data_IF_966065757975
#
_entry.id   IF_966065757975
#
_cell.length_a   1.000
_cell.length_b   1.000
_cell.length_c   1.000
_cell.angle_alpha   90.00
_cell.angle_beta   90.00
_cell.angle_gamma   90.00
#
_symmetry.space_group_name_H-M   'P 1'
#
loop_
_entity.id
_entity.type
_entity.pdbx_description
1 polymer ?
#
# COMPACT_ATOMS: atom_id res chain seq x y z
N UNK A 1 -2.58 15.13 -47.37
CA UNK A 1 -4.37 16.28 -48.16
C UNK A 1 -5.39 14.82 -47.65
N UNK A 2 -6.35 15.35 -46.91
CA UNK A 2 -7.56 14.37 -46.68
C UNK A 2 -7.91 13.98 -47.35
N UNK A 3 -8.19 12.33 -47.61
CA UNK A 3 -9.01 12.10 -48.95
C UNK A 3 -9.98 11.29 -48.26
N UNK A 4 -11.04 10.61 -48.58
CA UNK A 4 -12.36 9.46 -48.30
C UNK A 4 -11.40 8.36 -47.94
N UNK A 5 -11.97 7.55 -46.75
CA UNK A 5 -11.86 6.51 -46.11
C UNK A 5 -12.57 5.16 -47.54
N UNK A 6 -11.43 4.71 -47.82
CA UNK A 6 -11.82 3.54 -49.21
C UNK A 6 -11.79 1.97 -48.92
N UNK A 7 -11.01 1.91 -47.33
CA UNK A 7 -10.56 0.54 -46.56
C UNK A 7 -11.85 0.00 -45.86
N UNK A 8 -12.37 -0.76 -46.57
CA UNK A 8 -13.81 -1.35 -46.34
C UNK A 8 -13.48 -2.26 -44.77
N UNK A 9 -13.07 -2.46 -44.58
CA UNK A 9 -12.43 -2.97 -43.24
C UNK A 9 -12.69 -2.36 -42.01
N UNK A 10 -12.46 -0.71 -41.94
CA UNK A 10 -12.68 -0.07 -40.88
C UNK A 10 -13.65 1.07 -40.97
N UNK A 11 -14.57 1.14 -42.22
CA UNK A 11 -15.48 2.28 -42.40
C UNK A 11 -16.72 2.01 -41.17
N UNK A 12 -16.89 0.92 -40.70
CA UNK A 12 -18.00 1.12 -39.47
C UNK A 12 -17.16 0.98 -38.08
N UNK A 13 -15.85 0.74 -37.97
CA UNK A 13 -14.61 0.74 -36.92
C UNK A 13 -14.37 2.07 -35.99
N UNK A 14 -14.57 3.24 -36.87
CA UNK A 14 -14.20 4.58 -36.52
C UNK A 14 -15.47 5.14 -36.68
N UNK A 15 -15.45 6.98 -35.88
CA UNK A 15 -16.70 7.50 -36.09
C UNK A 15 -16.16 8.53 -37.67
N UNK A 16 -15.19 8.35 -38.07
CA UNK A 16 -14.70 9.59 -38.69
C UNK A 16 -14.80 9.07 -40.57
N UNK A 17 -14.64 9.47 -41.66
CA UNK A 17 -15.04 9.16 -43.11
C UNK A 17 -13.80 9.59 -43.78
N UNK A 18 -12.71 10.34 -43.29
CA UNK A 18 -11.27 10.65 -44.21
C UNK A 18 -10.30 10.81 -43.15
N UNK A 19 -9.29 10.27 -43.86
CA UNK A 19 -8.14 9.70 -43.90
C UNK A 19 -7.33 10.85 -44.35
N UNK A 20 -5.47 10.41 -43.83
CA UNK A 20 -4.23 11.00 -44.76
C UNK A 20 -3.19 9.60 -44.82
N UNK A 21 -2.49 10.04 -45.95
CA UNK A 21 -1.42 8.87 -45.96
C UNK A 21 -0.27 9.89 -45.99
N UNK A 22 1.18 9.70 -44.99
CA UNK A 22 1.50 7.76 -44.84
C UNK A 22 0.73 8.03 -43.36
N UNK A 23 0.17 6.44 -43.45
CA UNK A 23 -0.35 6.05 -42.52
C UNK A 23 0.70 5.85 -41.14
N UNK A 24 0.28 5.76 -40.15
CA UNK A 24 1.15 5.63 -38.78
C UNK A 24 2.14 4.22 -39.24
N UNK A 25 1.90 3.39 -39.93
CA UNK A 25 2.77 2.51 -40.60
C UNK A 25 3.81 2.96 -41.70
N UNK A 26 3.58 3.99 -42.50
CA UNK A 26 4.37 4.31 -43.10
C UNK A 26 3.70 4.13 -44.79
N UNK A 27 2.48 3.64 -44.55
CA UNK A 27 2.46 2.89 -45.99
C UNK A 27 1.44 4.52 -46.73
N UNK A 28 1.43 4.23 -47.94
CA UNK A 28 1.65 5.63 -48.46
C UNK A 28 -0.26 4.88 -48.93
N UNK A 29 -1.17 4.12 -49.56
CA UNK A 29 -2.43 3.98 -49.82
C UNK A 29 -2.76 3.20 -49.27
N UNK A 30 -4.43 2.78 -50.15
CA UNK A 30 -5.30 1.57 -49.30
C UNK A 30 -4.52 -0.08 -49.84
N UNK A 31 -4.21 0.46 -51.06
CA UNK A 31 -3.38 -1.27 -51.94
C UNK A 31 -2.04 -1.47 -50.53
N UNK A 32 -1.22 -0.77 -50.35
CA UNK A 32 -0.13 -1.31 -49.39
C UNK A 32 -0.81 -1.72 -48.11
N UNK A 33 -1.77 -1.31 -47.71
CA UNK A 33 -2.50 -1.74 -46.32
C UNK A 33 -2.80 -3.06 -46.93
N UNK A 34 -3.73 -3.66 -47.93
CA UNK A 34 -4.72 -4.95 -47.77
C UNK A 34 -3.31 -5.93 -48.35
N UNK A 35 -2.02 -5.66 -49.01
CA UNK A 35 -1.26 -6.41 -49.54
C UNK A 35 -0.32 -6.41 -47.78
N UNK A 36 -0.80 -5.81 -46.87
CA UNK A 36 0.44 -6.06 -45.76
C UNK A 36 0.31 -7.13 -45.55
N UNK A 37 0.99 -7.92 -44.47
CA UNK A 37 1.13 -8.70 -43.52
C UNK A 37 0.73 -8.46 -42.27
N UNK A 38 0.41 -6.97 -41.51
CA UNK A 38 -0.34 -6.55 -40.92
C UNK A 38 -1.30 -6.60 -40.78
N UNK A 39 -1.72 -6.35 -42.07
CA UNK A 39 -3.32 -6.29 -42.70
C UNK A 39 -4.19 -7.33 -42.64
N UNK A 40 -2.84 -8.43 -43.11
CA UNK A 40 -3.43 -9.94 -42.97
C UNK A 40 -4.08 -10.52 -41.47
N UNK A 41 -2.29 -10.20 -40.37
CA UNK A 41 -2.52 -10.50 -39.21
C UNK A 41 -3.43 -10.20 -38.16
N UNK A 42 -3.77 -9.02 -38.22
CA UNK A 42 -5.44 -8.13 -37.33
C UNK A 42 -6.85 -8.82 -38.20
N UNK A 43 -6.47 -9.47 -39.41
CA UNK A 43 -7.58 -9.49 -39.71
C UNK A 43 -8.06 -10.97 -39.01
N UNK A 44 -6.99 -12.18 -38.62
CA UNK A 44 -7.06 -13.40 -38.14
C UNK A 44 -7.20 -13.37 -36.09
N UNK A 45 -6.60 -11.81 -36.08
CA UNK A 45 -6.56 -11.22 -34.52
C UNK A 45 -7.87 -11.34 -34.42
N UNK A 46 -8.71 -10.42 -35.38
CA UNK A 46 -10.34 -9.52 -34.67
C UNK A 46 -10.97 -11.13 -35.19
N UNK A 47 -10.99 -11.76 -35.87
CA UNK A 47 -11.89 -12.98 -35.69
C UNK A 47 -11.94 -14.10 -34.37
N UNK A 48 -10.81 -13.75 -33.66
CA UNK A 48 -10.10 -14.16 -32.14
C UNK A 48 -11.37 -14.00 -30.99
N UNK A 49 -11.90 -12.62 -31.52
CA UNK A 49 -12.29 -11.82 -30.30
C UNK A 49 -11.74 -11.39 -29.01
N UNK A 50 -10.12 -11.58 -28.77
CA UNK A 50 -9.48 -11.51 -27.69
C UNK A 50 -9.79 -10.06 -26.67
N UNK A 51 -10.48 -9.20 -27.82
CA UNK A 51 -10.48 -7.81 -27.42
C UNK A 51 -11.13 -6.89 -28.03
N UNK A 52 -12.13 -6.46 -27.11
CA UNK A 52 -12.98 -5.53 -28.35
C UNK A 52 -12.68 -4.26 -29.15
N UNK A 53 -11.80 -3.69 -28.81
CA UNK A 53 -10.82 -2.66 -29.83
C UNK A 53 -9.67 -3.02 -30.49
N UNK A 54 -9.19 -4.63 -30.94
CA UNK A 54 -8.86 -4.62 -31.98
C UNK A 54 -9.29 -4.18 -33.51
N UNK A 55 -9.79 -3.94 -33.55
CA UNK A 55 -10.21 -3.69 -35.25
C UNK A 55 -10.74 -2.14 -35.12
N UNK A 56 -10.83 -1.25 -33.69
CA UNK A 56 -10.86 -0.17 -33.71
C UNK A 56 -9.41 0.79 -33.74
N UNK A 57 -8.45 0.11 -32.69
CA UNK A 57 -7.15 0.05 -32.65
C UNK A 57 -6.76 0.30 -34.07
N UNK A 58 -6.46 -0.93 -34.70
CA UNK A 58 -5.50 -1.04 -36.44
C UNK A 58 -6.27 0.05 -37.17
N UNK A 59 -7.57 0.39 -37.04
CA UNK A 59 -7.97 1.48 -38.32
C UNK A 59 -7.58 2.75 -37.76
N UNK A 60 -7.33 3.17 -36.16
CA UNK A 60 -6.56 4.45 -36.04
C UNK A 60 -4.96 3.82 -36.48
N UNK A 61 -4.95 3.22 -36.31
CA UNK A 61 -3.18 3.01 -37.37
C UNK A 61 -2.87 3.16 -38.58
N UNK A 62 -3.83 2.35 -39.52
CA UNK A 62 -3.98 2.26 -40.76
C UNK A 62 -4.63 3.16 -41.50
N UNK A 63 -5.80 4.09 -41.10
CA UNK A 63 -6.31 4.61 -41.43
C UNK A 63 -6.72 5.64 -40.86
N UNK A 64 -5.72 6.90 -40.08
CA UNK A 64 -6.00 7.50 -39.22
C UNK A 64 -6.57 8.79 -39.59
N UNK A 65 -7.58 9.35 -38.52
CA UNK A 65 -8.41 10.52 -39.00
C UNK A 65 -7.91 11.60 -39.91
N UNK A 66 -8.32 12.47 -40.46
CA UNK A 66 -8.19 13.39 -40.96
C UNK A 66 -8.81 14.99 -40.98
N UNK A 67 -8.90 15.71 -40.11
CA UNK A 67 -9.72 16.98 -39.72
C UNK A 67 -9.87 18.05 -40.92
N UNK A 68 -8.52 18.47 -41.40
CA UNK A 68 -7.97 19.28 -42.49
C UNK A 68 -6.41 19.24 -42.94
N UNK A 69 -7.07 19.36 -44.30
CA UNK A 69 -5.60 19.32 -45.11
C UNK A 69 -4.24 19.53 -44.16
N UNK A 70 -3.60 18.72 -43.87
CA UNK A 70 -2.00 18.36 -43.42
C UNK A 70 -2.40 18.62 -42.07
N UNK A 71 -3.14 18.41 -41.60
CA UNK A 71 -3.70 18.17 -40.10
C UNK A 71 -4.12 16.19 -39.56
N UNK A 72 -3.75 15.91 -39.27
CA UNK A 72 -4.15 14.62 -38.63
C UNK A 72 -5.49 14.77 -37.50
N UNK A 73 -6.35 13.88 -37.20
CA UNK A 73 -6.42 14.38 -35.86
C UNK A 73 -5.95 13.20 -34.86
N UNK A 74 -6.32 13.76 -33.86
CA UNK A 74 -6.01 13.11 -32.51
C UNK A 74 -5.76 11.65 -32.75
N UNK A 75 -4.20 10.96 -32.19
CA UNK A 75 -4.12 9.38 -31.98
C UNK A 75 -4.57 8.75 -30.54
N UNK A 76 -5.06 7.34 -30.40
CA UNK A 76 -5.06 6.80 -29.45
C UNK A 76 -4.06 7.54 -28.20
N UNK A 77 -4.72 6.70 -27.19
CA UNK A 77 -3.63 6.81 -26.24
C UNK A 77 -2.97 5.59 -25.70
N UNK A 78 -1.19 5.52 -25.66
CA UNK A 78 -0.76 4.16 -25.50
C UNK A 78 -1.67 3.28 -24.36
N UNK A 79 -2.21 3.43 -23.72
CA UNK A 79 -2.89 2.58 -22.73
C UNK A 79 -3.68 1.66 -23.10
N UNK A 80 -4.79 2.15 -24.29
CA UNK A 80 -5.35 1.47 -25.37
C UNK A 80 -4.22 0.36 -25.86
N UNK A 81 -3.38 1.12 -26.87
CA UNK A 81 -2.37 0.19 -27.53
C UNK A 81 -2.04 -1.66 -26.22
N UNK A 82 -1.43 -1.14 -25.58
CA UNK A 82 -1.12 -1.91 -24.84
C UNK A 82 -2.20 -2.72 -24.09
N UNK A 83 -3.03 -2.32 -23.70
CA UNK A 83 -4.18 -3.17 -23.21
C UNK A 83 -4.53 -4.12 -23.92
N UNK A 84 -5.13 -3.95 -25.59
CA UNK A 84 -5.17 -5.03 -26.31
C UNK A 84 -3.97 -5.63 -26.62
N UNK A 85 -2.84 -5.42 -26.58
CA UNK A 85 -1.42 -6.05 -26.97
C UNK A 85 -1.02 -7.08 -25.89
N UNK A 86 -1.48 -6.73 -24.57
CA UNK A 86 -1.26 -7.68 -23.60
C UNK A 86 -2.54 -9.15 -23.39
N UNK A 87 -3.87 -8.47 -23.48
CA UNK A 87 -5.22 -9.21 -23.37
C UNK A 87 -4.97 -10.10 -24.56
N UNK A 88 -4.28 -9.89 -25.77
CA UNK A 88 -4.44 -10.65 -26.89
C UNK A 88 -3.01 -11.28 -27.37
N UNK A 89 -2.44 -11.58 -26.13
CA UNK A 89 -0.95 -11.94 -26.17
C UNK A 89 -0.65 -13.33 -26.62
N UNK A 90 -1.60 -14.26 -26.11
CA UNK A 90 -1.53 -15.41 -26.53
C UNK A 90 -1.89 -15.61 -27.85
N UNK A 91 -2.80 -15.08 -28.18
CA UNK A 91 -3.55 -15.64 -29.71
C UNK A 91 -2.59 -14.65 -30.49
N UNK A 92 -1.98 -13.93 -30.54
CA UNK A 92 -1.00 -12.86 -31.32
C UNK A 92 0.62 -13.53 -31.38
N UNK A 93 0.80 -14.36 -30.28
CA UNK A 93 1.48 -15.72 -30.39
C UNK A 93 1.68 -16.51 -30.93
N UNK A 94 0.54 -17.09 -31.27
CA UNK A 94 -0.20 -18.14 -31.96
C UNK A 94 0.02 -17.77 -33.39
N UNK A 95 -0.64 -16.41 -33.99
CA UNK A 95 -0.63 -16.24 -35.16
C UNK A 95 0.43 -15.80 -36.09
N UNK A 96 2.00 -15.74 -34.99
CA UNK A 96 3.18 -14.68 -35.54
C UNK A 96 3.06 -13.38 -35.41
N UNK A 97 1.91 -12.73 -35.06
CA UNK A 97 2.37 -11.74 -35.34
C UNK A 97 2.85 -10.34 -34.68
N UNK A 98 4.24 -9.74 -35.29
CA UNK A 98 5.15 -9.27 -34.50
C UNK A 98 4.25 -7.68 -33.95
N UNK A 99 3.60 -8.17 -32.75
CA UNK A 99 2.92 -6.81 -32.07
C UNK A 99 2.92 -7.07 -30.82
N UNK A 100 4.86 -5.88 -31.19
CA UNK A 100 5.56 -5.28 -29.63
C UNK A 100 5.61 -4.39 -29.06
N UNK A 101 5.94 -4.08 -28.10
CA UNK A 101 5.54 -3.24 -27.23
C UNK A 101 6.01 -1.55 -27.95
N UNK A 102 7.03 -2.06 -28.55
CA UNK A 102 8.34 -0.56 -29.32
C UNK A 102 6.74 -0.43 -30.21
N UNK A 103 5.73 -1.00 -30.67
CA UNK A 103 4.93 -0.38 -31.77
C UNK A 103 4.00 0.62 -31.13
N UNK A 104 3.59 0.52 -29.66
CA UNK A 104 2.82 0.88 -28.94
C UNK A 104 3.56 2.98 -28.90
N UNK A 105 4.59 2.24 -28.31
CA UNK A 105 5.93 3.58 -27.98
C UNK A 105 5.93 3.98 -28.92
N UNK A 106 6.20 3.82 -30.09
CA UNK A 106 6.46 4.15 -31.57
C UNK A 106 5.21 5.02 -32.11
N UNK A 107 3.91 4.92 -31.78
CA UNK A 107 3.01 5.43 -32.61
C UNK A 107 1.98 6.22 -31.54
N UNK A 108 2.03 5.74 -30.56
CA UNK A 108 0.73 6.67 -29.64
C UNK A 108 1.40 7.10 -28.44
N UNK A 109 0.84 8.45 -28.20
CA UNK A 109 1.41 9.22 -27.17
C UNK A 109 1.08 8.37 -25.83
N UNK A 110 1.91 9.01 -24.39
CA UNK A 110 1.93 8.65 -22.96
C UNK A 110 1.07 10.24 -22.71
N UNK A 111 -0.75 9.60 -22.40
CA UNK A 111 -1.23 10.76 -21.95
C UNK A 111 -2.38 10.24 -20.90
N UNK A 112 -3.03 11.00 -20.53
CA UNK A 112 -4.19 11.05 -19.65
C UNK A 112 -5.30 11.87 -19.97
N UNK A 113 -4.53 13.27 -20.74
CA UNK A 113 -5.41 14.31 -21.07
C UNK A 113 -5.88 14.02 -22.36
N UNK A 114 -7.28 14.77 -22.74
CA UNK A 114 -7.84 14.32 -23.52
C UNK A 114 -7.61 15.17 -25.14
N UNK A 115 -6.62 16.15 -24.83
CA UNK A 115 -5.87 17.10 -25.74
C UNK A 115 -5.32 16.74 -26.29
N UNK A 116 -4.79 15.43 -25.79
CA UNK A 116 -2.87 15.02 -26.02
C UNK A 116 -3.38 13.75 -27.43
N UNK A 117 -3.98 12.75 -26.49
CA UNK A 117 -4.91 11.57 -26.98
C UNK A 117 -6.26 11.33 -26.71
N UNK A 118 -6.74 10.93 -27.99
CA UNK A 118 -8.37 9.99 -27.34
C UNK A 118 -8.00 8.85 -26.57
N UNK A 119 -8.72 8.71 -25.61
CA UNK A 119 -9.34 7.43 -24.63
C UNK A 119 -10.28 6.78 -25.20
N UNK A 120 -10.58 5.33 -25.38
CA UNK A 120 -11.54 4.69 -25.87
C UNK A 120 -12.48 4.23 -25.03
N UNK A 121 -12.03 3.85 -23.59
CA UNK A 121 -13.02 3.92 -22.17
C UNK A 121 -13.54 5.22 -22.13
N UNK A 122 -14.56 5.77 -22.55
CA UNK A 122 -15.19 6.73 -21.82
C UNK A 122 -14.92 6.21 -20.15
N UNK A 123 -13.64 6.95 -19.54
CA UNK A 123 -13.93 7.59 -18.61
C UNK A 123 -14.57 9.16 -18.62
N UNK A 124 -15.74 8.78 -18.28
CA UNK A 124 -16.40 9.68 -17.82
C UNK A 124 -15.96 10.74 -16.94
N UNK A 125 -14.31 11.25 -17.09
CA UNK A 125 -13.70 12.08 -16.34
C UNK A 125 -12.86 12.71 -17.45
N UNK A 126 -13.72 13.02 -18.64
CA UNK A 126 -13.19 13.99 -19.47
C UNK A 126 -13.01 15.35 -18.93
N UNK A 127 -11.82 15.64 -18.38
CA UNK A 127 -11.28 16.99 -17.52
C UNK A 127 -12.21 18.18 -18.58
N UNK A 128 -12.41 18.19 -19.34
CA UNK A 128 -12.89 19.07 -20.34
C UNK A 128 -14.15 19.19 -20.81
N UNK A 129 -15.01 18.52 -20.51
CA UNK A 129 -16.83 18.79 -21.05
C UNK A 129 -17.49 18.71 -19.30
N UNK A 130 -18.60 19.55 -19.34
CA UNK A 130 -19.46 19.84 -18.01
C UNK A 130 -20.16 19.00 -17.68
N UNK A 131 -20.39 17.39 -17.38
CA UNK A 131 -21.04 16.49 -17.28
C UNK A 131 -20.28 15.41 -16.90
N UNK A 132 -19.31 14.73 -15.59
CA UNK A 132 -19.47 13.74 -15.06
C UNK A 132 -20.81 13.11 -14.49
N UNK A 133 -21.17 12.34 -15.29
CA UNK A 133 -22.31 11.58 -14.71
C UNK A 133 -22.31 10.37 -13.57
N UNK A 134 -21.96 11.08 -12.90
CA UNK A 134 -21.28 10.18 -11.31
C UNK A 134 -22.51 9.19 -11.48
N UNK A 135 -22.37 7.56 -11.48
CA UNK A 135 -23.57 6.79 -11.16
C UNK A 135 -23.38 6.74 -9.53
N UNK A 136 -24.30 7.60 -9.02
CA UNK A 136 -24.92 7.16 -7.47
C UNK A 136 -25.74 5.69 -7.84
N UNK A 137 -25.18 5.48 -7.00
CA UNK A 137 -26.47 4.21 -6.30
C UNK A 137 -27.01 4.96 -5.48
N UNK A 138 -28.57 4.51 -6.03
CA UNK A 138 -29.94 5.36 -5.93
C UNK A 138 -29.58 6.43 -4.30
N UNK A 139 -29.11 7.01 -3.61
CA UNK A 139 -28.96 7.73 -2.66
C UNK A 139 -27.89 8.71 -2.01
N UNK A 140 -27.43 9.27 -2.91
CA UNK A 140 -25.99 10.15 -2.68
C UNK A 140 -26.43 11.23 -3.44
N UNK A 141 -26.94 12.42 -2.90
CA UNK A 141 -26.64 13.48 -3.03
C UNK A 141 -24.75 14.38 -3.66
N UNK A 142 -24.59 13.85 -4.83
CA UNK A 142 -23.17 14.53 -5.08
C UNK A 142 -23.82 15.73 -6.00
N UNK A 143 -22.87 17.21 -5.17
CA UNK A 143 -22.93 18.13 -5.87
C UNK A 143 -22.00 18.20 -7.06
N UNK A 144 -22.62 19.02 -8.23
CA UNK A 144 -21.80 18.71 -9.48
C UNK A 144 -20.23 20.22 -9.61
N UNK A 145 -19.53 19.50 -10.55
CA UNK A 145 -18.34 20.23 -11.05
C UNK A 145 -18.88 21.63 -11.82
N UNK A 146 -18.48 22.96 -11.71
CA UNK A 146 -18.43 24.03 -12.55
C UNK A 146 -17.05 24.43 -12.67
N UNK A 147 -16.84 25.14 -14.17
CA UNK A 147 -15.86 26.05 -14.80
C UNK A 147 -15.61 27.02 -14.08
N UNK A 148 -14.44 27.95 -13.85
CA UNK A 148 -14.26 29.18 -13.76
C UNK A 148 -14.39 29.98 -14.86
N UNK A 149 -14.30 30.60 -15.01
CA UNK A 149 -14.50 31.36 -16.80
C UNK A 149 -13.47 31.84 -17.20
N UNK A 150 -12.94 31.57 -18.57
CA UNK A 150 -12.52 32.43 -20.02
C UNK A 150 -11.16 32.65 -19.71
N UNK A 151 -10.28 32.92 -18.01
CA UNK A 151 -9.19 33.28 -18.14
C UNK A 151 -7.91 32.47 -17.52
N UNK A 152 -8.43 31.55 -16.79
CA UNK A 152 -7.75 30.29 -15.47
C UNK A 152 -7.77 29.08 -16.14
N UNK A 153 -6.25 28.87 -16.47
CA UNK A 153 -6.90 26.80 -17.35
C UNK A 153 -6.83 26.65 -15.41
N UNK A 154 -7.96 25.42 -14.86
CA UNK A 154 -7.70 24.84 -14.11
C UNK A 154 -9.56 24.14 -13.48
N UNK A 155 -9.93 23.26 -13.30
CA UNK A 155 -11.04 22.91 -12.96
C UNK A 155 -11.05 22.71 -11.08
N UNK A 156 -12.23 22.63 -10.21
CA UNK A 156 -12.12 22.34 -8.94
C UNK A 156 -13.34 21.12 -8.11
N UNK A 157 -12.68 20.68 -7.55
CA UNK A 157 -13.65 19.60 -6.73
C UNK A 157 -13.86 20.43 -5.10
N UNK A 158 -15.11 20.63 -5.19
CA UNK A 158 -15.72 20.76 -4.21
C UNK A 158 -16.07 19.77 -3.43
N UNK A 159 -16.11 19.41 -2.66
CA UNK A 159 -16.75 17.83 -1.67
C UNK A 159 -16.91 18.53 -0.22
N UNK A 160 -18.60 18.51 -0.63
CA UNK A 160 -19.35 19.24 1.12
C UNK A 160 -19.11 18.00 1.57
N UNK A 161 -18.14 17.18 2.55
CA UNK A 161 -18.85 15.98 3.18
C UNK A 161 -18.39 14.47 2.60
N UNK A 162 -18.32 14.13 1.15
CA UNK A 162 -18.50 13.07 0.99
C UNK A 162 -17.29 12.83 0.33
N UNK A 163 -17.04 11.57 0.25
CA UNK A 163 -15.81 11.06 -0.06
C UNK A 163 -16.07 9.93 -1.39
N UNK A 164 -15.42 10.43 -2.60
CA UNK A 164 -15.21 9.52 -3.58
C UNK A 164 -13.69 9.26 -4.39
N UNK A 165 -13.61 7.79 -4.69
CA UNK A 165 -12.57 7.64 -5.15
C UNK A 165 -12.19 7.71 -6.72
N UNK A 166 -12.20 8.40 -7.59
CA UNK A 166 -11.64 8.50 -9.06
C UNK A 166 -10.45 7.95 -9.41
N UNK A 167 -10.51 6.94 -9.76
CA UNK A 167 -9.05 6.08 -10.12
C UNK A 167 -8.53 6.03 -11.79
N UNK A 168 -7.17 6.46 -12.44
CA UNK A 168 -7.16 6.75 -13.57
C UNK A 168 -7.20 5.39 -14.40
N UNK A 169 -6.97 5.55 -15.45
CA UNK A 169 -6.98 4.22 -16.30
C UNK A 169 -5.73 3.46 -16.50
N UNK A 170 -5.30 2.37 -16.79
CA UNK A 170 -3.87 2.11 -16.14
C UNK A 170 -3.15 2.61 -16.63
N UNK A 171 -1.95 3.26 -16.63
CA UNK A 171 -0.79 3.76 -17.05
C UNK A 171 0.84 2.60 -17.28
N UNK A 172 1.45 2.79 -18.18
CA UNK A 172 2.50 2.00 -18.41
C UNK A 172 3.65 2.62 -18.12
N UNK A 173 4.36 2.48 -17.01
CA UNK A 173 5.29 3.49 -16.27
C UNK A 173 6.75 3.82 -17.31
N UNK A 174 6.89 2.65 -17.78
CA UNK A 174 8.42 2.45 -19.07
C UNK A 174 9.28 3.60 -18.27
N UNK A 175 9.62 3.24 -16.55
CA UNK A 175 10.65 4.00 -16.00
C UNK A 175 10.48 5.56 -15.85
N UNK A 176 9.17 5.84 -16.31
CA UNK A 176 8.99 7.73 -16.12
C UNK A 176 8.10 7.62 -14.70
N UNK A 177 8.48 9.06 -14.27
CA UNK A 177 7.89 9.55 -12.96
C UNK A 177 6.80 9.56 -13.08
N UNK A 178 5.75 9.35 -12.19
CA UNK A 178 4.10 10.56 -12.50
C UNK A 178 4.48 11.82 -11.51
N UNK A 179 3.69 12.58 -12.60
CA UNK A 179 3.27 13.99 -12.00
C UNK A 179 1.71 14.42 -12.18
N UNK A 180 1.75 14.74 -10.71
CA UNK A 180 0.18 15.26 -10.24
C UNK A 180 0.07 16.81 -9.88
N UNK A 181 -0.10 17.92 -11.03
CA UNK A 181 -0.56 18.85 -10.48
C UNK A 181 -1.91 19.63 -9.47
N UNK A 182 -1.60 19.59 -8.49
CA UNK A 182 -3.17 19.88 -7.33
C UNK A 182 -3.23 21.15 -6.59
N UNK A 183 -4.04 21.43 -5.98
CA UNK A 183 -3.82 22.49 -5.63
C UNK A 183 -5.32 22.15 -4.29
N UNK A 184 -4.64 23.14 -2.92
CA UNK A 184 -5.82 22.29 -1.66
C UNK A 184 -6.23 24.01 -0.90
N UNK A 185 -6.95 24.42 -0.22
CA UNK A 185 -7.65 25.38 0.27
C UNK A 185 -8.23 24.77 1.18
N UNK A 186 -8.33 25.50 2.51
CA UNK A 186 -9.29 25.61 3.75
C UNK A 186 -8.64 24.84 5.09
N UNK A 187 -8.25 24.98 6.16
CA UNK A 187 -7.68 24.90 7.30
C UNK A 187 -8.42 23.34 7.19
N UNK A 188 -8.02 21.90 7.29
CA UNK A 188 -8.11 20.69 7.51
C UNK A 188 -8.68 20.19 6.20
N UNK A 189 -8.62 20.75 4.79
CA UNK A 189 -8.59 20.04 3.66
C UNK A 189 -7.56 19.17 3.39
N UNK A 190 -7.83 17.52 3.16
CA UNK A 190 -7.06 16.81 2.26
C UNK A 190 -6.85 16.09 1.38
N UNK A 191 -6.10 15.90 0.93
CA UNK A 191 -5.64 15.25 -0.51
C UNK A 191 -5.09 13.78 -0.23
N UNK A 192 -5.60 12.65 -0.80
CA UNK A 192 -4.69 11.49 -0.67
C UNK A 192 -5.04 10.83 -1.97
N UNK A 193 -4.07 10.46 -2.45
CA UNK A 193 -3.44 9.69 -3.58
C UNK A 193 -3.08 8.52 -3.47
N UNK A 194 -3.79 7.38 -4.13
CA UNK A 194 -3.62 5.68 -3.89
C UNK A 194 -2.88 5.63 -5.37
N UNK A 195 -2.40 4.40 -5.02
CA UNK A 195 -1.49 4.11 -7.29
C UNK A 195 -1.51 2.47 -6.59
N UNK A 196 -2.34 1.90 -7.39
CA UNK A 196 -2.49 0.60 -7.69
C UNK A 196 -1.40 0.05 -8.62
N UNK A 197 -0.61 -1.00 -8.56
CA UNK A 197 0.37 -1.64 -9.56
C UNK A 197 -0.40 -3.28 -9.38
N UNK A 198 0.33 -3.88 -10.54
CA UNK A 198 -0.06 -5.20 -10.45
C UNK A 198 0.16 -6.19 -8.80
N UNK A 199 -0.82 -7.48 -9.15
CA UNK A 199 -0.67 -7.96 -7.73
C UNK A 199 -1.24 -7.54 -6.46
N UNK A 200 -2.53 -6.62 -7.07
CA UNK A 200 -2.65 -5.65 -5.92
C UNK A 200 -2.03 -4.91 -5.23
N UNK A 201 -0.33 -4.62 -5.23
CA UNK A 201 0.09 -3.53 -4.69
C UNK A 201 -0.74 -2.36 -4.48
N UNK A 202 -0.77 -1.67 -3.61
CA UNK A 202 -0.85 -0.60 -3.49
C UNK A 202 -0.04 0.34 -2.43
N UNK A 203 0.58 1.56 -3.15
CA UNK A 203 0.71 2.66 -2.93
C UNK A 203 -0.01 3.76 -1.91
N UNK A 204 -0.07 4.73 -1.33
CA UNK A 204 -0.98 5.78 -0.73
C UNK A 204 0.02 6.86 -0.10
N UNK A 205 -0.13 8.12 -0.47
CA UNK A 205 0.28 9.20 -0.02
C UNK A 205 -1.03 10.05 0.23
N UNK A 206 -0.50 11.25 1.13
CA UNK A 206 -1.73 12.68 0.88
C UNK A 206 -0.68 13.83 1.51
N UNK A 207 -1.91 14.73 1.02
CA UNK A 207 -1.38 16.55 1.73
C UNK A 207 -2.10 16.84 2.31
N UNK A 208 -1.83 17.82 2.71
CA UNK A 208 -3.29 18.83 3.89
C UNK A 208 -2.74 20.20 3.79
N UNK A 209 -3.61 21.38 3.71
CA UNK A 209 -3.37 22.49 3.26
C UNK A 209 -2.95 23.22 4.68
N UNK A 210 -1.48 24.28 4.73
CA UNK A 210 -0.92 24.37 6.27
C UNK A 210 -1.37 25.66 5.99
N UNK A 211 -2.15 26.26 7.21
CA UNK A 211 -2.49 27.26 7.49
C UNK A 211 -1.50 28.94 7.29
N UNK A 212 -0.23 28.39 6.94
CA UNK A 212 0.66 29.44 6.85
C UNK A 212 1.05 30.31 5.37
N UNK A 213 0.31 30.03 4.48
CA UNK A 213 0.52 31.06 2.82
C UNK A 213 -0.72 31.96 2.95
N UNK A 214 -0.48 32.96 3.00
CA UNK A 214 -0.89 34.11 2.66
C UNK A 214 -1.11 33.98 0.86
N UNK A 215 -1.46 34.68 0.06
CA UNK A 215 -1.64 34.98 -1.08
C UNK A 215 -0.66 34.48 -2.51
N UNK A 216 -0.70 33.02 -2.55
CA UNK A 216 -0.23 33.06 -4.03
C UNK A 216 -1.56 31.95 -4.40
N UNK A 217 -1.73 32.48 -5.81
CA UNK A 217 -2.68 31.43 -6.47
C UNK A 217 -1.62 30.60 -7.46
N UNK A 218 -0.84 29.63 -6.61
CA UNK A 218 0.01 28.60 -7.15
C UNK A 218 -0.45 27.38 -7.06
N UNK A 219 -0.13 26.91 -8.31
CA UNK A 219 -0.57 25.42 -8.24
C UNK A 219 0.57 24.57 -7.74
N UNK A 220 0.44 23.32 -7.01
CA UNK A 220 0.96 22.75 -6.39
C UNK A 220 1.10 21.30 -7.04
N UNK A 221 2.55 20.86 -7.47
CA UNK A 221 3.18 19.67 -8.26
C UNK A 221 3.63 18.66 -7.36
N UNK A 222 2.91 17.38 -7.47
CA UNK A 222 3.66 16.32 -6.64
C UNK A 222 4.49 15.39 -7.53
N UNK A 223 5.77 15.34 -7.89
CA UNK A 223 6.24 14.36 -8.95
C UNK A 223 6.23 13.18 -7.98
N UNK A 224 5.99 11.51 -7.72
CA UNK A 224 5.95 10.62 -7.92
C UNK A 224 6.77 9.84 -8.49
N UNK A 225 7.90 9.46 -7.72
CA UNK A 225 8.66 7.86 -8.64
C UNK A 225 8.29 7.00 -8.28
N UNK A 226 7.56 6.26 -9.19
CA UNK A 226 6.89 4.83 -9.42
C UNK A 226 7.59 3.97 -10.31
N UNK A 227 8.87 4.38 -10.48
CA UNK A 227 9.94 3.60 -10.59
C UNK A 227 9.90 2.44 -9.63
N UNK A 228 9.65 1.49 -9.49
CA UNK A 228 9.37 0.01 -9.10
C UNK A 228 9.27 -1.36 -9.62
N UNK A 229 9.91 -0.89 -11.20
CA UNK A 229 9.90 -1.54 -12.19
C UNK A 229 8.33 -2.33 -12.23
N UNK A 230 7.49 -1.65 -11.78
CA UNK A 230 6.17 -1.76 -12.21
C UNK A 230 5.68 -1.69 -13.70
N UNK A 231 4.91 -2.76 -15.05
CA UNK A 231 4.76 -2.64 -16.21
C UNK A 231 3.99 -1.18 -16.29
N UNK A 232 2.80 -1.19 -14.99
CA UNK A 232 1.50 -0.47 -15.03
C UNK A 232 1.44 0.08 -13.79
N UNK A 233 0.55 1.31 -13.52
CA UNK A 233 -0.26 1.45 -12.26
C UNK A 233 -1.35 2.46 -12.90
N UNK A 234 -2.26 2.17 -11.81
CA UNK A 234 -3.28 3.23 -11.66
C UNK A 234 -3.35 4.26 -10.35
N UNK A 235 -4.33 5.18 -10.79
CA UNK A 235 -4.30 6.20 -9.44
C UNK A 235 -5.20 6.44 -8.78
N UNK A 236 -5.97 6.32 -7.72
CA UNK A 236 -7.04 7.06 -7.25
C UNK A 236 -6.95 7.94 -6.55
N UNK A 237 -7.26 9.56 -6.39
CA UNK A 237 -7.61 10.09 -5.41
C UNK A 237 -8.90 10.44 -4.45
N UNK A 238 -8.68 10.94 -3.43
CA UNK A 238 -9.90 11.04 -1.99
C UNK A 238 -9.83 12.60 -1.53
N UNK A 239 -10.23 12.94 -1.67
CA UNK A 239 -10.65 14.55 -0.64
C UNK A 239 -11.33 14.66 -0.02
N UNK A 240 -11.34 15.26 1.19
CA UNK A 240 -11.62 15.37 2.23
C UNK A 240 -11.41 17.45 2.32
N UNK A 241 -12.84 17.74 2.16
CA UNK A 241 -12.72 19.61 1.81
C UNK A 241 -13.34 20.22 3.26
N UNK A 242 -12.52 20.82 3.96
CA UNK A 242 -13.34 21.68 5.33
C UNK A 242 -14.33 22.37 4.66
N UNK A 243 -15.20 22.92 5.63
CA UNK A 243 -15.76 24.38 5.04
C UNK A 243 -15.34 25.33 4.69
N UNK A 244 -15.99 26.13 3.43
CA UNK A 244 -15.38 26.66 2.89
C UNK A 244 -14.05 26.47 1.69
N UNK A 245 -13.57 25.47 2.24
CA UNK A 245 -12.43 25.12 1.16
C UNK A 245 -12.56 24.48 -0.10
N UNK A 246 -11.49 24.67 -0.76
CA UNK A 246 -11.54 23.88 -2.49
C UNK A 246 -10.17 23.05 -2.61
N UNK A 247 -10.48 21.87 -3.78
CA UNK A 247 -9.79 21.63 -4.11
C UNK A 247 -9.81 21.36 -5.67
N UNK A 248 -8.63 21.03 -6.30
CA UNK A 248 -8.56 21.04 -7.78
C UNK A 248 -6.91 20.35 -8.01
N UNK A 249 -6.95 19.34 -9.48
CA UNK A 249 -6.72 18.33 -9.77
C UNK A 249 -6.27 18.89 -11.25
N UNK A 250 -5.51 19.10 -11.70
CA UNK A 250 -5.36 20.02 -13.22
C UNK A 250 -4.67 18.58 -13.86
N UNK A 251 -3.50 18.25 -13.91
CA UNK A 251 -2.44 17.31 -14.09
C UNK A 251 -2.27 15.54 -13.89
N UNK A 252 -2.53 14.80 -14.39
CA UNK A 252 -1.76 13.59 -13.89
C UNK A 252 -0.98 12.83 -14.91
N UNK A 253 -0.09 13.32 -15.08
CA UNK A 253 1.00 12.92 -16.25
C UNK A 253 2.49 12.10 -16.04
N UNK A 254 2.73 10.90 -17.22
CA UNK A 254 3.98 10.89 -17.12
C UNK A 254 5.24 11.46 -17.24
N UNK A 255 6.40 12.23 -16.74
CA UNK A 255 7.21 12.97 -16.96
C UNK A 255 8.33 12.15 -17.86
N UNK A 256 8.73 12.67 -18.78
CA UNK A 256 10.18 12.80 -19.01
C UNK A 256 10.92 13.59 -18.77
N UNK A 257 12.21 12.58 -18.02
CA UNK A 257 12.64 13.72 -17.46
C UNK A 257 13.42 12.70 -16.13
N UNK A 258 14.92 12.57 -15.60
CA UNK A 258 15.56 12.50 -14.48
C UNK A 258 14.80 12.80 -13.27
N UNK A 259 14.00 11.97 -12.30
CA UNK A 259 13.54 11.91 -11.05
C UNK A 259 14.34 12.75 -10.38
N UNK A 260 14.91 13.83 -10.44
CA UNK A 260 15.93 14.81 -9.49
C UNK A 260 15.15 15.88 -9.37
N UNK A 261 15.01 16.46 -8.21
CA UNK A 261 14.12 16.95 -7.29
C UNK A 261 13.67 15.64 -6.63
N UNK A 262 14.73 15.35 -6.07
CA UNK A 262 14.32 13.76 -4.90
C UNK A 262 13.03 13.73 -4.33
N UNK A 263 12.60 12.00 -4.94
CA UNK A 263 10.96 12.10 -4.41
C UNK A 263 11.39 10.56 -4.01
N UNK A 264 12.27 9.99 -3.64
CA UNK A 264 11.90 8.40 -3.01
C UNK A 264 11.45 8.91 -1.33
N UNK A 265 10.27 9.49 -1.57
CA UNK A 265 9.81 10.50 0.11
C UNK A 265 9.02 9.80 1.29
N UNK A 266 10.00 9.10 1.70
CA UNK A 266 9.31 8.05 3.06
C UNK A 266 10.60 7.66 3.64
N UNK A 267 11.26 6.94 3.74
CA UNK A 267 12.25 5.84 4.14
C UNK A 267 13.43 7.15 4.38
N UNK A 268 13.33 7.02 5.83
CA UNK A 268 14.24 8.15 6.56
C UNK A 268 15.05 7.11 7.78
N UNK A 269 16.41 7.03 8.42
CA UNK A 269 16.51 6.53 9.27
C UNK A 269 16.32 6.68 10.51
N UNK A 270 16.17 5.60 11.32
CA UNK A 270 15.24 6.03 12.55
C UNK A 270 16.32 6.69 13.54
N UNK A 271 15.84 7.81 13.79
CA UNK A 271 16.56 8.81 15.09
C UNK A 271 16.12 8.74 16.50
N UNK A 272 14.97 8.18 16.79
CA UNK A 272 14.68 7.72 17.87
C UNK A 272 15.13 6.99 18.80
N UNK A 273 16.31 6.49 19.74
CA UNK A 273 17.20 5.89 20.31
C UNK A 273 16.56 4.64 21.08
N UNK A 274 15.36 4.79 21.18
CA UNK A 274 14.48 3.52 21.97
C UNK A 274 14.26 2.49 21.10
N UNK A 275 14.47 3.02 19.82
CA UNK A 275 13.84 1.93 18.41
C UNK A 275 15.05 2.01 17.40
N UNK A 276 16.18 2.12 17.68
CA UNK A 276 17.60 1.67 17.21
C UNK A 276 18.10 0.33 17.14
N UNK A 277 17.07 -0.39 17.90
CA UNK A 277 17.82 -2.05 17.87
C UNK A 277 16.31 -2.73 17.10
N UNK A 278 15.67 -2.25 16.07
CA UNK A 278 14.55 -2.98 15.53
C UNK A 278 15.27 -3.82 14.34
N UNK A 279 14.92 -4.67 13.80
CA UNK A 279 15.15 -5.31 13.15
C UNK A 279 15.44 -4.50 11.36
N UNK A 280 15.36 -3.26 11.14
CA UNK A 280 14.95 -2.48 10.38
C UNK A 280 15.38 -1.19 10.76
N UNK A 281 16.01 -0.51 9.84
CA UNK A 281 16.81 0.79 9.62
C UNK A 281 16.43 2.08 9.47
N UNK A 282 15.18 2.01 8.83
CA UNK A 282 14.39 3.29 7.85
C UNK A 282 12.80 3.06 8.13
N UNK A 283 12.52 4.31 8.58
CA UNK A 283 11.01 4.45 9.22
C UNK A 283 10.45 5.49 7.83
N UNK A 284 9.46 5.91 8.13
CA UNK A 284 8.69 6.66 7.33
C UNK A 284 7.83 7.98 8.09
N UNK A 285 7.41 8.96 7.37
CA UNK A 285 6.79 10.23 7.95
C UNK A 285 5.62 10.19 6.91
N UNK A 286 4.53 11.26 7.28
CA UNK A 286 3.85 10.83 8.54
C UNK A 286 3.52 9.34 8.77
N UNK A 287 3.81 8.78 10.22
CA UNK A 287 3.47 8.03 10.56
C UNK A 287 2.27 7.60 10.76
N UNK A 288 2.07 6.21 11.16
CA UNK A 288 0.00 5.74 11.10
C UNK A 288 -0.29 6.65 12.22
N UNK A 289 0.30 6.89 13.21
CA UNK A 289 -0.76 8.53 14.37
C UNK A 289 -0.66 9.70 13.26
N UNK A 290 -0.48 9.99 11.88
CA UNK A 290 -0.42 10.66 11.25
C UNK A 290 0.50 11.87 11.63
N UNK A 291 1.75 11.60 12.76
CA UNK A 291 2.48 12.34 13.53
C UNK A 291 3.99 12.62 11.90
N UNK A 292 3.95 14.03 11.68
CA UNK A 292 5.17 14.36 10.78
C UNK A 292 6.59 14.11 11.71
N UNK A 293 7.49 14.12 11.49
CA UNK A 293 9.54 14.13 12.04
C UNK A 293 9.08 14.69 13.43
N UNK A 294 8.80 15.94 13.31
CA UNK A 294 8.98 16.78 14.19
C UNK A 294 7.82 16.13 15.92
N UNK A 295 6.80 16.36 15.17
CA UNK A 295 6.07 15.63 16.23
C UNK A 295 6.18 14.43 16.71
N UNK A 296 6.84 13.45 15.89
CA UNK A 296 6.86 12.42 16.17
C UNK A 296 8.10 12.00 17.39
N UNK A 297 9.31 12.23 17.07
CA UNK A 297 10.47 12.69 17.75
C UNK A 297 9.85 13.49 19.35
N UNK A 298 9.23 14.19 18.94
CA UNK A 298 8.79 15.18 20.40
C UNK A 298 7.92 14.62 21.22
N UNK A 299 6.80 13.78 20.74
CA UNK A 299 5.70 13.14 21.41
C UNK A 299 6.07 11.67 21.47
N UNK A 300 6.92 11.03 20.79
CA UNK A 300 7.27 9.86 21.21
C UNK A 300 7.98 9.60 22.68
N UNK A 301 8.82 10.28 23.28
CA UNK A 301 9.35 10.32 24.42
C UNK A 301 8.66 9.96 26.03
N UNK A 302 7.69 11.09 25.78
CA UNK A 302 6.19 11.28 26.79
C UNK A 302 5.71 9.90 26.74
N UNK A 303 5.60 9.57 25.31
CA UNK A 303 4.22 8.08 25.37
C UNK A 303 5.04 7.10 25.79
N UNK A 304 6.24 6.98 25.19
CA UNK A 304 7.09 5.87 25.80
C UNK A 304 7.28 5.72 27.41
N UNK A 305 7.19 6.35 28.28
CA UNK A 305 7.72 6.84 29.66
C UNK A 305 6.53 6.44 30.17
N UNK A 306 5.01 6.60 29.23
CA UNK A 306 3.99 6.52 29.86
C UNK A 306 3.59 4.59 29.81
N UNK A 307 4.03 4.34 29.25
CA UNK A 307 4.09 2.91 29.29
C UNK A 307 4.95 1.64 30.12
N UNK A 308 5.92 2.53 30.48
CA UNK A 308 6.81 1.86 31.41
C UNK A 308 6.38 1.83 32.51
N UNK A 309 5.64 1.51 33.02
CA UNK A 309 4.88 1.14 34.73
C UNK A 309 3.97 -0.55 33.85
N UNK A 310 3.63 -0.64 32.68
CA UNK A 310 3.43 -1.29 32.10
C UNK A 310 4.28 -2.27 31.14
N UNK A 311 5.60 -2.38 31.67
CA UNK A 311 6.32 -3.19 30.48
C UNK A 311 6.39 -4.05 29.99
N UNK A 312 6.22 -4.89 31.79
CA UNK A 312 6.35 -6.42 31.87
C UNK A 312 5.01 -6.80 31.38
N UNK A 313 3.77 -6.09 30.61
CA UNK A 313 2.81 -6.50 29.98
C UNK A 313 2.59 -7.56 29.50
N UNK A 314 3.76 -7.76 28.30
CA UNK A 314 4.26 -8.05 26.58
C UNK A 314 5.62 -8.19 26.80
N UNK A 315 6.49 -9.28 26.18
CA UNK A 315 7.77 -8.89 25.53
C UNK A 315 8.31 -8.25 24.95
N UNK A 316 7.40 -8.24 24.09
CA UNK A 316 7.91 -7.40 22.61
C UNK A 316 6.42 -6.22 22.84
N UNK A 317 6.29 -5.61 23.87
CA UNK A 317 5.91 -4.14 24.24
C UNK A 317 6.78 -3.40 23.23
N UNK A 318 7.90 -2.84 23.77
CA UNK A 318 8.62 -1.88 22.92
C UNK A 318 9.10 -2.10 21.32
N UNK A 319 8.58 -3.24 21.17
CA UNK A 319 8.70 -3.53 19.65
C UNK A 319 7.49 -3.29 18.72
N UNK A 320 6.43 -3.56 19.59
CA UNK A 320 5.46 -2.87 19.10
C UNK A 320 5.10 -1.63 19.14
N UNK A 321 5.31 -0.96 20.28
CA UNK A 321 5.25 0.78 20.45
C UNK A 321 6.68 1.31 18.99
N UNK A 322 7.40 0.92 18.54
CA UNK A 322 8.30 1.37 17.34
C UNK A 322 7.78 0.90 16.71
N UNK A 323 7.20 -0.45 16.08
CA UNK A 323 6.35 -0.60 14.77
C UNK A 323 5.10 0.08 14.58
N UNK A 324 4.72 0.58 15.68
CA UNK A 324 3.60 1.87 15.12
C UNK A 324 3.91 2.95 15.16
N UNK A 325 4.89 3.69 15.79
CA UNK A 325 5.13 4.96 15.72
C UNK A 325 6.62 5.37 14.95
N UNK A 326 7.65 3.88 14.73
CA UNK A 326 8.23 4.21 13.83
C UNK A 326 8.27 3.09 12.70
N UNK A 327 7.29 2.94 12.28
CA UNK A 327 6.92 1.80 11.03
C UNK A 327 8.06 1.23 10.17
N UNK A 328 8.48 -0.40 9.75
CA UNK A 328 9.92 -0.40 8.69
C UNK A 328 9.21 0.44 7.08
N UNK A 329 10.25 0.89 6.91
CA UNK A 329 9.93 1.61 5.31
C UNK A 329 11.07 0.75 4.22
N UNK A 330 10.26 0.43 3.69
CA UNK A 330 11.01 -0.16 2.24
C UNK A 330 10.30 -0.05 1.19
N UNK A 331 11.31 -0.15 0.14
CA UNK A 331 11.37 -0.15 -1.24
C UNK A 331 10.22 0.15 -1.85
N UNK A 332 9.22 -1.36 -1.43
CA UNK A 332 7.98 -1.71 -1.27
C UNK A 332 6.56 -1.13 -0.60
N UNK A 333 7.13 -0.32 0.44
CA UNK A 333 6.16 0.48 0.71
C UNK A 333 6.69 0.39 2.34
N UNK A 334 5.38 0.63 3.55
CA UNK A 334 5.48 0.85 4.80
C UNK A 334 4.72 -0.46 5.19
N UNK A 335 5.76 -1.66 6.15
CA UNK A 335 5.33 -2.73 6.57
C UNK A 335 5.25 -2.14 8.02
N UNK A 336 3.36 -2.65 7.89
CA UNK A 336 2.69 -2.49 9.27
C UNK A 336 2.75 -3.68 10.67
N UNK A 337 2.71 -3.46 11.70
CA UNK A 337 2.82 -5.00 12.31
C UNK A 337 1.61 -5.74 11.79
N UNK A 338 1.85 -6.90 12.26
CA UNK A 338 0.84 -7.33 12.03
C UNK A 338 -0.61 -8.14 12.80
N UNK A 339 -1.45 -8.17 12.25
CA UNK A 339 -2.95 -8.48 13.25
C UNK A 339 -2.87 -8.75 14.32
N UNK A 340 -2.38 -10.59 13.94
CA UNK A 340 -2.26 -11.26 14.74
C UNK A 340 -1.55 -10.96 16.13
N UNK A 341 -0.19 -9.96 15.71
CA UNK A 341 0.42 -9.66 17.07
C UNK A 341 -0.39 -8.78 17.71
N UNK A 342 -0.76 -7.60 16.87
CA UNK A 342 -1.46 -6.28 17.80
C UNK A 342 -2.36 -7.16 18.66
N UNK A 343 -3.35 -7.96 18.01
CA UNK A 343 -4.37 -8.72 18.83
C UNK A 343 -3.36 -9.41 20.41
N UNK A 344 -3.01 -9.81 20.12
CA UNK A 344 -1.97 -10.79 21.58
C UNK A 344 -1.12 -9.76 22.36
N UNK A 345 -0.52 -8.39 21.83
CA UNK A 345 0.10 -7.30 22.98
C UNK A 345 -1.32 -6.31 23.72
N UNK A 346 -2.77 -6.52 22.67
CA UNK A 346 -3.50 -6.30 23.09
C UNK A 346 -4.12 -6.56 24.39
N UNK A 347 -4.52 -8.05 24.17
CA UNK A 347 -4.92 -8.90 25.01
C UNK A 347 -4.20 -8.88 26.05
N UNK A 348 -2.90 -8.68 26.06
CA UNK A 348 -1.64 -9.01 27.84
C UNK A 348 -1.68 -7.85 28.27
N UNK A 349 -2.23 -6.50 27.49
CA UNK A 349 -1.50 -5.13 27.79
C UNK A 349 -2.78 -4.21 28.02
N UNK A 350 -3.77 -4.42 27.83
CA UNK A 350 -4.79 -3.70 28.19
C UNK A 350 -5.55 -3.18 29.54
N UNK A 351 -5.85 -4.54 29.80
CA UNK A 351 -5.87 -4.64 31.54
C UNK A 351 -5.44 -4.02 32.29
N UNK A 352 -3.84 -4.09 32.21
CA UNK A 352 -3.27 -3.06 32.65
C UNK A 352 -3.03 -1.68 32.35
N UNK A 353 -2.97 -0.96 31.32
CA UNK A 353 -2.92 -0.04 30.55
C UNK A 353 -4.68 0.83 31.53
N UNK A 354 -5.43 0.61 31.87
CA UNK A 354 -6.80 0.88 31.71
C UNK A 354 -6.51 0.76 33.50
N UNK A 355 -5.56 0.28 33.90
CA UNK A 355 -5.78 0.60 35.56
C UNK A 355 -4.52 1.16 36.01
N UNK A 356 -4.17 1.79 35.42
CA UNK A 356 -3.39 3.11 35.84
C UNK A 356 -3.77 4.33 34.93
N UNK A 357 -5.06 4.15 34.11
CA UNK A 357 -5.26 5.49 33.51
C UNK A 357 -5.30 5.68 31.77
N UNK A 358 -4.26 4.73 31.46
CA UNK A 358 -3.14 4.62 30.09
C UNK A 358 -4.92 4.36 29.23
N UNK A 359 -5.41 5.39 28.33
CA UNK A 359 -5.99 5.08 27.13
C UNK A 359 -5.13 4.00 26.17
N UNK A 360 -5.87 2.93 26.55
CA UNK A 360 -4.81 1.33 25.13
C UNK A 360 -5.74 2.25 24.05
N UNK A 361 -5.16 2.07 22.79
CA UNK A 361 -5.66 2.24 21.50
C UNK A 361 -6.14 1.01 20.66
N UNK A 362 -6.75 -0.27 21.27
CA UNK A 362 -6.56 -1.16 20.60
C UNK A 362 -7.64 -1.89 19.75
N UNK A 363 -8.93 -0.95 19.58
CA UNK A 363 -9.90 -1.46 18.49
C UNK A 363 -9.31 -1.23 17.05
N UNK A 364 -8.55 -0.89 16.83
CA UNK A 364 -7.59 -0.58 15.58
C UNK A 364 -6.86 -2.06 15.19
N UNK A 365 -6.93 -3.01 15.81
CA UNK A 365 -6.00 -4.61 14.70
C UNK A 365 -6.57 -4.78 13.73
N UNK A 366 -7.97 -4.32 13.39
CA UNK A 366 -8.15 -4.54 12.19
C UNK A 366 -7.78 -3.95 10.70
N UNK A 367 -6.92 -2.83 11.19
CA UNK A 367 -6.40 -1.81 10.12
C UNK A 367 -5.40 -2.06 9.75
N UNK A 368 -4.56 -3.55 10.97
CA UNK A 368 -3.35 -3.73 10.54
C UNK A 368 -3.19 -5.41 9.38
N UNK A 369 -2.47 -5.86 8.73
CA UNK A 369 -2.73 -6.98 7.70
C UNK A 369 -2.56 -7.83 8.66
N UNK A 370 -2.98 -8.96 7.97
CA UNK A 370 -2.60 -10.43 8.02
C UNK A 370 -1.19 -11.16 7.72
N UNK A 371 -0.75 -12.27 8.59
CA UNK A 371 0.46 -12.41 8.30
C UNK A 371 0.95 -12.79 6.94
N UNK A 372 0.10 -13.73 6.00
CA UNK A 372 -0.65 -13.98 4.83
C UNK A 372 -0.31 -12.77 3.39
N UNK A 373 -0.75 -11.69 4.01
CA UNK A 373 -0.47 -10.77 2.95
C UNK A 373 0.67 -10.75 2.45
N UNK A 374 0.41 -10.36 0.83
CA UNK A 374 1.21 -10.33 0.14
C UNK A 374 2.24 -8.88 -0.07
N UNK A 375 2.25 -8.19 0.78
CA UNK A 375 2.74 -7.30 1.36
C UNK A 375 4.14 -7.66 2.38
N UNK A 376 3.45 -8.26 3.26
CA UNK A 376 4.24 -9.09 4.47
C UNK A 376 3.95 -7.70 5.48
N UNK A 377 3.63 -8.28 6.87
CA UNK A 377 3.73 -7.48 8.23
C UNK A 377 4.95 -8.16 8.89
N UNK A 378 5.04 -6.92 9.74
CA UNK A 378 5.97 -6.93 10.86
C UNK A 378 5.88 -7.72 12.29
N UNK A 379 6.17 -8.75 12.55
CA UNK A 379 5.89 -9.34 14.17
C UNK A 379 7.44 -9.49 14.59
N UNK A 380 7.52 -9.55 15.59
CA UNK A 380 8.88 -10.34 16.10
C UNK A 380 8.99 -11.50 15.09
N UNK A 381 10.07 -11.77 14.68
CA UNK A 381 10.66 -13.49 14.76
C UNK A 381 9.53 -13.83 15.41
N UNK A 382 8.83 -15.15 14.99
CA UNK A 382 9.25 -16.15 15.81
C UNK A 382 10.46 -16.82 16.22
N UNK A 383 10.82 -16.27 17.55
CA UNK A 383 12.20 -17.25 18.20
C UNK A 383 12.23 -18.11 17.76
N UNK A 384 12.20 -19.07 16.92
CA UNK A 384 11.97 -20.31 16.62
C UNK A 384 13.00 -20.91 18.34
N UNK A 385 11.49 -21.21 18.84
CA UNK A 385 12.21 -21.16 20.42
C UNK A 385 13.35 -22.56 20.56
N UNK A 386 13.93 -21.90 21.19
CA UNK A 386 14.96 -22.95 20.99
C UNK A 386 15.58 -23.33 22.37
N UNK A 387 14.57 -24.39 21.70
CA UNK A 387 13.52 -25.55 22.84
C UNK A 387 14.53 -26.48 23.10
N UNK A 388 15.31 -26.37 24.83
CA UNK A 388 16.23 -26.73 25.19
C UNK A 388 16.07 -27.60 25.82
N UNK A 389 16.36 -29.10 26.70
CA UNK A 389 16.16 -29.93 27.78
C UNK A 389 16.16 -29.07 28.88
N UNK A 390 15.25 -29.43 29.79
CA UNK A 390 15.13 -28.88 31.20
C UNK A 390 16.65 -29.43 31.61
N UNK A 391 17.19 -28.52 32.26
CA UNK A 391 18.43 -28.61 32.91
C UNK A 391 18.10 -29.13 34.45
N UNK A 392 17.48 -28.76 35.11
CA UNK A 392 17.17 -29.40 36.19
C UNK A 392 16.45 -30.31 36.86
N UNK A 393 17.08 -31.63 37.73
CA UNK A 393 16.99 -32.72 37.53
C UNK A 393 15.29 -32.23 38.85
N UNK A 394 15.34 -31.44 39.58
CA UNK A 394 13.77 -31.72 40.19
C UNK A 394 12.71 -31.34 39.24
N UNK A 395 12.80 -31.01 38.16
CA UNK A 395 11.96 -30.71 37.45
C UNK A 395 11.84 -31.70 36.02
N UNK A 396 12.92 -33.01 35.98
CA UNK A 396 13.11 -33.63 35.16
C UNK A 396 11.49 -34.74 34.54
N UNK A 397 10.57 -34.72 35.81
CA UNK A 397 9.07 -35.52 35.99
C UNK A 397 7.69 -34.62 35.59
N UNK A 398 8.09 -33.54 34.80
CA UNK A 398 7.18 -32.95 34.38
C UNK A 398 6.46 -33.71 32.96
N UNK A 399 5.41 -33.32 32.30
CA UNK A 399 4.71 -34.13 31.30
C UNK A 399 5.38 -33.07 29.84
N UNK A 400 6.23 -32.52 30.11
CA UNK A 400 6.95 -32.24 28.55
C UNK A 400 8.78 -32.00 29.57
N UNK A 401 9.43 -31.59 28.80
CA UNK A 401 10.77 -32.22 28.26
C UNK A 401 11.94 -30.89 28.20
N UNK A 402 11.14 -30.13 27.36
CA UNK A 402 11.97 -28.89 26.68
C UNK A 402 11.57 -27.39 27.23
N UNK A 403 12.01 -26.66 27.40
CA UNK A 403 12.01 -25.02 27.96
C UNK A 403 12.73 -24.48 26.79
N UNK A 404 12.45 -22.80 26.96
CA UNK A 404 13.34 -22.15 26.31
C UNK A 404 14.06 -21.44 27.29
N UNK A 405 15.41 -20.56 26.45
CA UNK A 405 15.80 -19.09 27.20
C UNK A 405 16.02 -18.47 26.26
N UNK A 406 16.19 -17.27 26.60
CA UNK A 406 16.09 -16.52 28.13
C UNK A 406 14.80 -16.72 28.93
N UNK A 407 14.85 -17.26 29.56
CA UNK A 407 13.37 -17.30 30.63
C UNK A 407 12.80 -15.85 31.42
N UNK A 408 12.01 -16.06 31.97
CA UNK A 408 11.03 -14.45 32.23
C UNK A 408 11.67 -14.04 32.98
N UNK A 409 12.59 -14.58 33.88
CA UNK A 409 13.22 -14.08 35.27
C UNK A 409 15.07 -13.27 34.55
N UNK A 410 14.95 -13.86 32.85
CA UNK A 410 16.29 -13.29 32.19
C UNK A 410 17.71 -13.72 32.50
N UNK A 411 17.41 -15.21 33.14
CA UNK A 411 18.52 -16.23 32.69
C UNK A 411 18.65 -16.76 31.17
N UNK A 412 20.21 -16.32 31.20
CA UNK A 412 20.21 -16.53 29.46
C UNK A 412 20.37 -18.12 29.00
N UNK A 413 20.75 -19.21 29.76
CA UNK A 413 21.01 -20.15 29.34
C UNK A 413 20.91 -21.35 30.11
N UNK A 414 21.19 -22.66 30.10
CA UNK A 414 20.67 -23.70 31.11
C UNK A 414 21.97 -23.83 32.37
N UNK A 415 23.20 -22.80 32.05
CA UNK A 415 24.27 -22.70 32.98
C UNK A 415 23.90 -21.57 34.03
N UNK A 416 22.84 -20.41 33.85
CA UNK A 416 22.51 -19.82 34.82
C UNK A 416 21.39 -20.30 35.31
N UNK A 417 20.37 -20.92 34.60
CA UNK A 417 19.58 -21.21 35.01
C UNK A 417 19.79 -22.83 36.30
N UNK A 418 20.99 -23.65 36.19
CA UNK A 418 21.59 -24.30 37.56
C UNK A 418 21.92 -23.80 38.52
N UNK A 419 22.62 -22.55 38.21
CA UNK A 419 23.78 -21.60 39.26
C UNK A 419 22.48 -20.96 39.73
N UNK A 420 20.94 -20.54 39.29
CA UNK A 420 20.45 -19.76 40.09
C UNK A 420 19.00 -20.44 40.49
N UNK A 421 18.54 -21.36 40.01
CA UNK A 421 17.51 -22.58 40.54
C UNK A 421 18.01 -22.76 42.13
N UNK A 422 18.78 -23.53 41.99
CA UNK A 422 19.44 -23.65 43.57
C UNK A 422 19.17 -23.40 44.41
N UNK A 423 19.21 -21.82 44.75
CA UNK A 423 19.10 -20.14 45.39
C UNK A 423 17.21 -20.62 45.59
N UNK A 424 16.82 -20.33 44.41
CA UNK A 424 15.18 -20.25 44.43
C UNK A 424 14.46 -21.80 45.11
N UNK A 425 14.98 -22.86 44.78
CA UNK A 425 14.19 -24.04 44.85
C UNK A 425 14.32 -24.15 46.61
N UNK A 426 15.35 -23.95 46.61
CA UNK A 426 16.39 -23.81 48.47
C UNK A 426 15.68 -23.37 49.27
N UNK A 427 15.36 -21.98 48.98
CA UNK A 427 14.56 -21.23 49.67
C UNK A 427 13.23 -21.62 50.21
N UNK A 428 12.41 -22.36 48.56
CA UNK A 428 11.46 -22.66 48.41
C UNK A 428 10.88 -24.20 49.26
N UNK A 429 12.00 -25.07 49.76
CA UNK A 429 11.99 -26.46 50.64
C UNK A 429 11.65 -26.43 52.10
N UNK A 430 11.26 -24.45 52.68
CA UNK A 430 10.59 -23.93 53.78
C UNK A 430 9.41 -24.47 53.62
N UNK A 431 8.95 -23.97 52.65
CA UNK A 431 7.37 -24.01 52.43
C UNK A 431 6.50 -24.84 51.69
N UNK A 432 7.36 -26.58 50.84
CA UNK A 432 7.28 -27.20 50.43
C UNK A 432 5.58 -28.01 50.76
N UNK A 433 5.68 -28.01 51.84
CA UNK A 433 4.25 -28.82 52.50
C UNK A 433 2.72 -27.70 52.15
N UNK A 434 2.88 -26.81 51.29
CA UNK A 434 2.00 -25.06 51.55
C UNK A 434 0.82 -25.71 50.33
N UNK A 435 0.86 -26.56 49.11
CA UNK A 435 0.59 -27.07 48.58
C UNK A 435 0.85 -28.57 47.68
N UNK A 436 0.08 -29.41 47.48
CA UNK A 436 0.62 -30.43 46.80
C UNK A 436 1.50 -30.71 45.22
N UNK A 437 0.61 -29.74 44.46
CA UNK A 437 1.30 -28.91 43.29
C UNK A 437 2.04 -28.12 42.73
N UNK A 438 3.24 -27.41 44.41
CA UNK A 438 3.70 -26.50 44.46
C UNK A 438 5.59 -27.02 43.83
N UNK A 439 5.58 -27.72 43.42
CA UNK A 439 6.84 -27.84 42.73
C UNK A 439 6.62 -28.08 41.32
N UNK A 440 5.00 -28.54 40.80
CA UNK A 440 4.44 -28.65 39.53
C UNK A 440 4.22 -26.93 38.94
N UNK A 441 4.26 -26.57 40.16
CA UNK A 441 3.60 -24.72 39.83
C UNK A 441 5.31 -23.78 39.32
N UNK A 442 6.08 -24.40 40.30
CA UNK A 442 7.22 -23.78 40.33
C UNK A 442 8.08 -24.14 39.09
N UNK A 443 8.19 -25.38 38.45
CA UNK A 443 8.61 -26.18 37.48
C UNK A 443 8.15 -25.55 36.15
N UNK A 444 6.53 -25.35 36.07
CA UNK A 444 6.16 -24.88 35.22
C UNK A 444 5.94 -23.40 34.73
N UNK A 445 6.62 -22.40 36.04
CA UNK A 445 7.08 -21.18 35.92
C UNK A 445 8.34 -20.56 35.25
N UNK A 446 9.18 -21.57 35.81
CA UNK A 446 10.96 -21.32 35.80
C UNK A 446 11.36 -22.00 34.31
N UNK A 447 10.63 -23.35 34.26
CA UNK A 447 10.91 -24.11 32.98
C UNK A 447 9.78 -24.24 32.25
N UNK A 448 8.74 -23.17 31.93
CA UNK A 448 7.43 -23.49 30.94
C UNK A 448 7.83 -24.31 29.71
N UNK A 449 6.53 -25.12 29.41
CA UNK A 449 6.36 -26.18 27.74
C UNK A 449 6.94 -24.95 26.98
N UNK A 450 8.22 -26.04 26.40
CA UNK A 450 8.38 -25.12 24.54
C UNK A 450 8.21 -26.32 23.86
N UNK A 451 7.53 -25.81 22.60
CA UNK A 451 6.97 -26.57 21.15
C UNK A 451 7.27 -25.82 20.37
N UNK A 452 8.15 -26.39 19.14
CA UNK A 452 7.98 -25.81 17.52
C UNK A 452 6.91 -25.15 17.18
N UNK A 453 5.60 -26.10 17.45
CA UNK A 453 4.59 -26.02 17.13
C UNK A 453 3.26 -24.80 18.15
N UNK A 454 3.58 -24.50 19.44
CA UNK A 454 2.70 -23.42 20.27
C UNK A 454 3.71 -22.97 20.52
N UNK A 455 4.86 -22.83 20.61
CA UNK A 455 5.92 -21.53 21.49
C UNK A 455 6.37 -22.08 23.44
N UNK A 456 5.86 -20.86 23.83
CA UNK A 456 6.32 -21.39 25.70
C UNK A 456 5.02 -21.20 25.76
N UNK A 457 5.36 -22.35 26.96
CA UNK A 457 3.78 -22.03 27.52
C UNK A 457 3.52 -22.34 29.07
N UNK A 458 3.24 -20.94 29.79
CA UNK A 458 3.41 -20.88 31.05
C UNK A 458 1.70 -21.25 31.64
N UNK A 459 1.87 -21.91 33.28
CA UNK A 459 0.56 -22.18 33.52
C UNK A 459 -0.29 -21.03 33.85
N UNK A 460 -1.54 -21.46 33.79
CA UNK A 460 -2.98 -20.64 33.93
C UNK A 460 -2.89 -20.05 34.97
N UNK A 461 -3.42 -18.70 34.73
CA UNK A 461 -3.95 -17.77 36.15
C UNK A 461 -4.62 -18.50 37.12
N UNK A 462 -5.27 -18.79 36.67
CA UNK A 462 -6.06 -19.81 37.86
C UNK A 462 -5.31 -20.43 38.98
N UNK A 463 -4.35 -21.39 38.24
CA UNK A 463 -3.70 -22.99 39.01
C UNK A 463 -2.22 -21.44 39.96
N UNK A 464 -2.24 -20.32 39.09
CA UNK A 464 -0.94 -19.66 40.27
C UNK A 464 -1.47 -19.01 41.21
N UNK A 465 -3.06 -18.10 41.62
CA UNK A 465 -3.88 -17.85 42.19
C UNK A 465 -3.94 -18.96 43.30
N UNK A 466 -4.51 -20.08 43.15
CA UNK A 466 -4.52 -21.46 43.95
C UNK A 466 -3.12 -21.98 44.92
N UNK A 467 -2.00 -21.87 44.23
CA UNK A 467 -0.75 -21.45 45.28
C UNK A 467 -0.25 -20.48 45.74
N UNK A 468 -0.76 -19.48 45.26
CA UNK A 468 -0.76 -18.13 45.97
C UNK A 468 -1.66 -18.54 47.22
N UNK A 469 -2.83 -18.10 47.43
CA UNK A 469 -3.96 -18.78 48.37
C UNK A 469 -3.30 -19.76 49.58
N UNK A 470 -2.97 -20.99 49.11
CA UNK A 470 -2.26 -21.91 49.86
C UNK A 470 -0.77 -21.18 50.13
N UNK A 471 0.01 -21.56 50.29
CA UNK A 471 1.44 -20.47 50.29
C UNK A 471 1.75 -19.77 50.71
N UNK A 472 1.13 -18.51 50.32
CA UNK A 472 1.61 -17.05 50.85
C UNK A 472 1.54 -16.43 52.09
N UNK A 473 1.00 -17.32 52.91
CA UNK A 473 0.73 -17.57 54.60
C UNK A 473 2.32 -17.85 54.93
N UNK A 474 2.28 -19.33 54.58
CA UNK A 474 3.10 -19.92 55.14
C UNK A 474 4.71 -19.17 54.55
N UNK A 475 4.99 -18.41 53.43
CA UNK A 475 6.24 -17.55 52.71
C UNK A 475 6.29 -16.27 53.57
N UNK A 476 5.68 -15.34 54.47
CA UNK A 476 6.00 -14.56 55.52
C UNK A 476 6.78 -14.78 56.29
#
# INVERSE_FOLDING_TARGET
VCMPMELEFCQSEVPYNRTTFPNYLGQQNVTMIEESDIHANVSLLADTACHEYVKFLYCHMAVPECVKDGVRGQPLCRTVCEEVRQTCSMEIQEIGFEFTKSTCDGIFPDSVQKDTCKLIKEFDCSFDVDTCGWMAGNNSLAEVLQSRNDSELGMYLSLNGVSSKPTSPTMYTDDKCLKLDYWLRGDGSKLSVYVSGPGDSIFFTWRQSDDDYEDGMGWSSVRLNINKGWPWFKVSLDAYVADGGKVGVDDVTLSDGSCEGQVSPGCVEIEFERCLSMPYNFTTYPNLLGWEKDPALSIAPGSFQAFDPIADCHPDLQFFLCSVIFPECTPTGTRLPCRSFCEEVTAACTARANAIGLRWGPDACFTFPEADDPQGCVAPEAATPDCQPIPIERCQNMSYSETSFPNWLGWQGPADAVANATLVFGALDQISDCHKDLDLFLCSLYFPSCTLATGVKFPCRSFCDEINDACAVPAL
#
